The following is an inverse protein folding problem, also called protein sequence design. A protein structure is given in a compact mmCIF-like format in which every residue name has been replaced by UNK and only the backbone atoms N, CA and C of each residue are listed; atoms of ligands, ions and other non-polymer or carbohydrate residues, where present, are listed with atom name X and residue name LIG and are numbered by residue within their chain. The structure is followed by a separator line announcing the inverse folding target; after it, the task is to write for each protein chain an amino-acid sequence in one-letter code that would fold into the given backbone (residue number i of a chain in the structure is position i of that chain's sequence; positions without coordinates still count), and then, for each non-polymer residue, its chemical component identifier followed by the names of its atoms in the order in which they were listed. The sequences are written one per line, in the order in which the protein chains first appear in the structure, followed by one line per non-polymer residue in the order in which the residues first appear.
data_IF_588599299426
#
_entry.id   IF_588599299426
#
_cell.length_a   1.000
_cell.length_b   1.000
_cell.length_c   1.000
_cell.angle_alpha   90.00
_cell.angle_beta   90.00
_cell.angle_gamma   90.00
#
_symmetry.space_group_name_H-M   'P 1'
#
loop_
_entity.id
_entity.type
_entity.pdbx_description
1 polymer ?
#
# COMPACT_ATOMS: atom_id res chain seq x y z
N UNK A 1 -23.81 29.80 8.45
CA UNK A 1 -22.31 28.94 8.86
C UNK A 1 -22.46 28.13 7.99
N UNK A 2 -21.37 28.38 6.92
CA UNK A 2 -20.65 27.40 6.11
C UNK A 2 -20.28 26.00 6.26
N UNK A 3 -20.70 24.92 6.47
CA UNK A 3 -20.50 23.73 6.71
C UNK A 3 -19.31 23.58 5.66
N UNK A 4 -18.02 23.73 6.54
CA UNK A 4 -16.95 23.07 5.81
C UNK A 4 -16.94 21.98 5.33
N UNK A 5 -17.03 21.60 3.81
CA UNK A 5 -17.05 20.80 3.34
C UNK A 5 -15.49 19.88 3.94
N UNK A 6 -16.00 18.67 4.37
CA UNK A 6 -15.13 17.70 4.57
C UNK A 6 -14.25 17.03 3.58
N UNK A 7 -13.12 17.56 3.23
CA UNK A 7 -12.57 17.07 2.02
C UNK A 7 -12.28 15.57 2.30
N UNK A 8 -12.43 14.16 1.27
CA UNK A 8 -12.32 13.03 0.76
C UNK A 8 -11.24 12.76 1.51
N UNK A 9 -9.75 13.39 0.96
CA UNK A 9 -8.48 13.30 1.70
C UNK A 9 -8.11 13.26 3.20
N UNK A 10 -9.25 14.52 4.13
CA UNK A 10 -9.18 14.08 5.09
C UNK A 10 -9.59 13.29 6.33
N UNK A 11 -11.01 12.89 5.49
CA UNK A 11 -12.21 12.12 5.80
C UNK A 11 -11.09 10.84 6.28
N UNK A 12 -10.17 10.25 4.88
CA UNK A 12 -9.62 9.19 4.80
C UNK A 12 -8.36 8.95 5.90
N UNK A 13 -7.43 10.40 6.32
CA UNK A 13 -6.36 10.32 7.29
C UNK A 13 -7.29 10.36 8.65
N UNK A 14 -8.38 10.71 8.89
CA UNK A 14 -9.26 10.58 9.91
C UNK A 14 -9.54 8.98 10.18
N UNK A 15 -9.76 7.70 9.24
CA UNK A 15 -9.95 6.88 9.19
C UNK A 15 -8.72 5.72 9.80
N UNK A 16 -7.75 6.09 8.94
CA UNK A 16 -6.43 5.61 8.94
C UNK A 16 -5.55 6.12 10.45
N UNK A 17 -5.58 7.28 11.07
CA UNK A 17 -4.77 7.36 12.18
C UNK A 17 -5.46 7.07 13.45
N UNK A 18 -5.16 6.64 14.60
CA UNK A 18 -5.58 6.65 15.83
C UNK A 18 -6.29 7.95 16.50
N UNK A 19 -7.54 7.91 16.87
CA UNK A 19 -7.90 9.13 17.48
C UNK A 19 -7.22 10.21 17.72
N UNK A 20 -6.96 11.48 17.17
CA UNK A 20 -6.22 12.70 17.98
C UNK A 20 -4.79 12.45 18.34
N UNK A 21 -4.38 11.28 17.64
CA UNK A 21 -3.09 11.52 17.06
C UNK A 21 -2.19 11.54 16.51
N UNK A 22 -2.39 12.47 14.97
CA UNK A 22 -2.04 12.73 13.94
C UNK A 22 -2.06 14.04 14.28
N UNK A 23 -0.91 14.99 13.40
CA UNK A 23 -0.92 16.31 12.82
C UNK A 23 -0.42 16.29 10.89
N UNK A 24 -1.50 17.10 10.87
CA UNK A 24 -1.20 17.51 9.76
C UNK A 24 0.32 18.39 9.22
N UNK A 25 0.75 18.15 8.15
CA UNK A 25 1.91 18.97 7.57
C UNK A 25 1.69 20.82 7.26
N UNK A 26 2.24 21.75 7.15
CA UNK A 26 1.79 22.44 6.74
C UNK A 26 1.69 22.60 5.00
N UNK A 27 0.23 23.01 4.95
CA UNK A 27 -0.24 22.90 3.43
C UNK A 27 0.14 23.61 2.37
N UNK A 28 1.00 23.29 1.41
CA UNK A 28 1.74 25.11 1.08
C UNK A 28 0.70 24.85 -0.43
N UNK A 29 1.36 26.01 -0.99
CA UNK A 29 0.61 26.51 -2.02
C UNK A 29 0.94 26.80 -3.55
N UNK A 30 -0.08 26.43 -4.27
CA UNK A 30 0.88 26.48 -5.71
C UNK A 30 0.96 27.78 -6.38
N UNK A 31 1.45 28.15 -6.98
CA UNK A 31 1.77 29.20 -8.02
C UNK A 31 0.02 29.73 -8.43
N UNK A 32 -0.08 31.33 -7.72
CA UNK A 32 -1.54 31.47 -8.30
C UNK A 32 -1.78 31.15 -6.58
N UNK A 33 -1.73 30.56 -5.45
CA UNK A 33 -2.48 30.98 -4.47
C UNK A 33 -3.21 30.06 -4.00
N UNK A 34 -3.44 28.89 -4.69
CA UNK A 34 -4.38 27.73 -4.64
C UNK A 34 -3.74 26.88 -3.85
N UNK A 35 -4.50 26.33 -3.07
CA UNK A 35 -3.83 25.50 -2.17
C UNK A 35 -3.36 24.40 -2.41
N UNK A 36 -2.73 23.24 -2.12
CA UNK A 36 -2.06 21.79 -3.16
C UNK A 36 -3.53 21.23 -2.40
N UNK A 37 -3.85 20.10 -3.70
CA UNK A 37 -4.68 18.83 -3.43
C UNK A 37 -4.29 17.74 -2.84
N UNK A 38 -3.08 18.10 -1.77
CA UNK A 38 -3.05 17.07 -1.25
C UNK A 38 -3.07 17.19 0.55
N UNK A 39 -2.76 16.72 1.14
CA UNK A 39 -2.91 16.94 2.72
C UNK A 39 -1.22 15.37 3.01
N UNK A 40 -0.36 15.85 3.57
CA UNK A 40 0.10 15.05 4.31
C UNK A 40 0.12 15.43 5.84
N UNK A 41 0.17 14.08 6.14
CA UNK A 41 -0.01 13.63 7.78
C UNK A 41 1.29 12.97 8.84
N UNK A 42 1.41 12.68 9.63
CA UNK A 42 2.32 11.78 10.75
C UNK A 42 1.37 11.65 11.56
N UNK A 43 1.36 10.62 12.30
CA UNK A 43 0.61 9.97 13.57
C UNK A 43 0.86 8.40 14.33
N UNK A 44 -0.09 8.05 14.66
CA UNK A 44 -0.17 6.84 15.21
C UNK A 44 -1.11 5.97 13.79
N UNK A 45 -0.96 4.55 14.32
CA UNK A 45 -1.89 3.35 13.38
C UNK A 45 -1.63 2.36 14.61
N UNK A 46 -2.02 1.94 15.08
CA UNK A 46 -2.52 0.72 16.07
C UNK A 46 -1.25 1.54 17.13
N UNK A 47 -0.86 2.70 17.73
CA UNK A 47 -0.09 2.59 18.68
C UNK A 47 1.43 3.31 17.56
N UNK A 48 1.75 3.06 16.60
CA UNK A 48 3.06 2.94 15.86
C UNK A 48 2.58 4.00 15.17
N UNK A 49 3.94 4.72 15.07
CA UNK A 49 4.58 6.25 13.90
C UNK A 49 4.08 5.19 12.66
N UNK A 50 3.48 6.27 11.83
CA UNK A 50 2.93 6.33 10.44
C UNK A 50 3.28 7.69 9.81
N UNK A 51 3.67 7.48 8.51
CA UNK A 51 3.73 9.09 7.97
C UNK A 51 2.78 8.32 6.96
N UNK A 52 1.91 9.62 6.44
CA UNK A 52 0.85 9.47 5.34
C UNK A 52 0.23 10.72 4.17
N UNK A 53 0.03 10.26 3.28
CA UNK A 53 -0.67 11.19 2.33
C UNK A 53 -1.60 10.68 1.81
N UNK A 54 -2.69 11.71 1.46
CA UNK A 54 -4.06 11.83 0.78
C UNK A 54 -4.14 13.05 -0.28
N UNK A 55 -4.28 12.59 -1.86
CA UNK A 55 -4.95 13.34 -2.48
C UNK A 55 -6.10 13.67 -2.44
N UNK A 56 -6.68 14.49 -3.20
CA UNK A 56 -8.09 15.39 -2.94
C UNK A 56 -8.44 15.24 -4.40
N UNK A 57 -9.10 14.65 -5.18
CA UNK A 57 -9.28 14.71 -6.60
C UNK A 57 -10.75 16.35 -6.77
N UNK A 58 -11.44 16.54 -5.58
CA UNK A 58 -11.73 17.97 -5.20
C UNK A 58 -11.11 19.26 -5.54
N UNK A 59 -10.00 18.81 -5.53
CA UNK A 59 -9.19 20.18 -5.21
C UNK A 59 -8.26 20.11 -6.63
N UNK A 60 -8.16 20.43 -7.66
CA UNK A 60 -7.18 20.88 -8.57
C UNK A 60 -6.87 19.35 -8.95
N UNK A 61 -8.29 18.60 -9.09
CA UNK A 61 -7.59 17.02 -9.75
C UNK A 61 -6.87 16.44 -8.94
N UNK A 62 -6.72 16.65 -7.55
CA UNK A 62 -5.25 15.90 -6.74
C UNK A 62 -4.31 16.15 -7.78
N UNK A 63 -4.07 16.87 -8.88
CA UNK A 63 -3.04 17.08 -9.88
C UNK A 63 -1.83 17.29 -9.08
N UNK A 64 -0.76 16.52 -9.41
CA UNK A 64 0.78 16.58 -8.47
C UNK A 64 1.25 18.25 -9.13
N UNK A 65 1.77 19.13 -8.60
CA UNK A 65 2.73 20.12 -8.78
C UNK A 65 3.51 20.48 -8.02
N UNK A 66 4.57 21.76 -8.13
CA UNK A 66 5.37 22.12 -7.32
C UNK A 66 5.86 21.61 -5.35
N UNK A 67 4.20 22.54 -5.48
CA UNK A 67 3.95 22.43 -3.84
C UNK A 67 3.71 21.09 -3.43
N UNK A 68 3.02 20.27 -4.08
CA UNK A 68 2.35 18.93 -3.83
C UNK A 68 4.00 17.97 -3.55
N UNK A 69 4.81 18.65 -4.31
CA UNK A 69 6.08 17.80 -4.48
C UNK A 69 6.90 17.95 -3.46
N UNK A 70 6.95 18.93 -3.36
CA UNK A 70 7.65 19.59 -1.86
C UNK A 70 7.26 19.09 -0.43
N UNK A 71 6.03 18.50 -0.15
CA UNK A 71 5.30 18.29 0.65
C UNK A 71 5.12 16.92 0.91
N UNK A 72 5.33 15.98 -0.62
CA UNK A 72 5.89 14.89 -0.11
C UNK A 72 7.36 14.39 0.10
N UNK A 73 8.36 15.32 -0.41
CA UNK A 73 9.67 15.11 -0.65
C UNK A 73 9.89 15.49 1.15
N UNK A 74 9.50 16.37 1.63
CA UNK A 74 9.60 16.24 3.14
C UNK A 74 9.05 15.30 3.89
N UNK A 75 7.84 14.81 3.76
CA UNK A 75 7.24 13.68 5.03
C UNK A 75 7.99 12.25 4.34
N UNK A 76 8.33 12.18 3.04
CA UNK A 76 9.82 10.84 2.89
C UNK A 76 10.86 10.92 3.96
N UNK A 77 11.08 12.22 3.92
CA UNK A 77 12.53 12.69 4.60
C UNK A 77 12.31 12.39 6.39
N UNK A 78 10.98 12.82 6.27
CA UNK A 78 10.62 12.37 7.93
C UNK A 78 10.42 10.68 8.10
N UNK A 79 9.41 10.62 7.16
CA UNK A 79 9.40 9.08 6.81
C UNK A 79 10.59 8.07 7.46
N UNK A 80 11.67 8.63 6.66
CA UNK A 80 13.20 7.90 6.26
C UNK A 80 14.19 8.13 7.86
N UNK A 81 13.76 9.32 8.54
CA UNK A 81 14.22 10.22 9.63
C UNK A 81 13.40 9.33 10.78
N UNK A 82 12.07 8.81 11.30
CA UNK A 82 11.63 8.36 12.04
C UNK A 82 11.76 6.87 11.92
N UNK A 83 11.70 6.45 10.69
CA UNK A 83 12.04 4.74 10.27
C UNK A 83 10.37 4.19 10.80
N UNK A 84 9.59 4.56 9.57
CA UNK A 84 8.11 4.55 9.45
C UNK A 84 7.70 4.32 8.58
N UNK A 85 6.48 3.45 7.95
CA UNK A 85 5.62 3.15 7.01
C UNK A 85 5.23 4.50 7.02
N UNK A 86 4.89 4.37 5.13
CA UNK A 86 4.39 5.04 4.27
C UNK A 86 2.99 4.72 3.67
N UNK A 87 2.03 5.56 4.03
CA UNK A 87 0.85 5.35 3.35
C UNK A 87 0.30 6.63 2.26
N UNK A 88 0.01 5.92 1.15
CA UNK A 88 -0.29 7.11 -0.15
C UNK A 88 -1.65 6.35 -0.41
N UNK A 89 -2.71 7.65 -0.17
CA UNK A 89 -3.75 7.08 -0.94
C UNK A 89 -4.50 8.71 -2.22
N UNK A 90 -4.33 8.17 -3.25
CA UNK A 90 -4.39 8.32 -4.28
C UNK A 90 -5.59 8.47 -5.53
N UNK A 91 -6.06 9.41 -5.47
CA UNK A 91 -7.31 10.31 -6.02
C UNK A 91 -6.81 11.18 -7.17
N UNK A 92 -6.28 11.33 -7.95
CA UNK A 92 -5.29 12.13 -8.90
C UNK A 92 -5.29 12.19 -10.40
N UNK A 93 -5.81 13.13 -11.09
CA UNK A 93 -5.69 13.23 -12.58
C UNK A 93 -3.90 13.20 -13.28
N UNK A 94 -3.32 12.81 -12.06
CA UNK A 94 -1.74 13.04 -12.69
C UNK A 94 -0.67 14.53 -12.23
N UNK A 95 -0.02 15.11 -13.14
CA UNK A 95 0.58 15.68 -13.44
C UNK A 95 0.00 17.32 -13.67
N UNK A 96 0.18 18.32 -13.03
CA UNK A 96 -0.61 19.46 -13.38
C UNK A 96 0.37 20.58 -14.21
N UNK A 97 -0.07 20.13 -15.25
CA UNK A 97 0.15 20.47 -16.89
C UNK A 97 0.40 22.17 -17.23
N UNK A 98 0.32 22.84 -16.29
CA UNK A 98 0.74 24.32 -16.68
C UNK A 98 1.35 24.35 -16.65
N UNK A 99 2.69 23.62 -16.05
CA UNK A 99 4.50 24.23 -16.50
C UNK A 99 5.07 22.50 -17.05
N UNK A 100 4.99 22.38 -18.60
CA UNK A 100 4.81 21.49 -19.45
C UNK A 100 6.69 20.40 -18.81
N UNK A 101 7.47 20.81 -18.66
CA UNK A 101 8.73 20.24 -17.98
C UNK A 101 8.82 20.08 -16.27
N UNK A 102 8.51 20.63 -15.56
CA UNK A 102 8.48 20.99 -14.13
C UNK A 102 7.50 19.48 -13.73
N UNK A 103 6.86 18.97 -13.74
CA UNK A 103 5.88 17.74 -13.44
C UNK A 103 6.32 16.57 -13.57
N UNK A 104 7.48 16.31 -14.88
CA UNK A 104 7.86 14.88 -15.54
C UNK A 104 9.25 15.08 -14.50
N UNK A 105 9.81 16.02 -14.18
CA UNK A 105 10.77 16.22 -13.30
C UNK A 105 10.80 15.63 -11.85
N UNK A 106 10.00 16.18 -11.11
CA UNK A 106 9.04 16.25 -10.17
C UNK A 106 8.73 15.13 -9.45
N UNK A 107 7.92 14.16 -10.26
CA UNK A 107 7.87 13.01 -10.47
C UNK A 107 8.97 11.69 -10.46
N UNK A 108 9.97 12.21 -11.41
CA UNK A 108 11.15 11.62 -11.33
C UNK A 108 11.87 11.77 -10.10
N UNK A 109 12.17 12.35 -9.29
CA UNK A 109 12.58 12.92 -8.12
C UNK A 109 11.66 12.32 -7.06
N UNK A 110 10.14 12.40 -6.98
CA UNK A 110 9.54 11.36 -5.99
C UNK A 110 9.68 10.24 -5.90
N UNK A 111 9.49 9.53 -7.40
CA UNK A 111 10.21 7.78 -7.63
C UNK A 111 11.38 7.92 -7.02
N UNK A 112 12.43 8.30 -7.38
CA UNK A 112 13.66 8.19 -6.42
C UNK A 112 13.70 8.13 -5.25
N UNK A 113 13.12 8.92 -4.95
CA UNK A 113 12.75 9.38 -3.17
C UNK A 113 12.22 8.20 -2.82
N UNK A 114 10.82 7.39 -3.23
CA UNK A 114 10.00 6.32 -2.98
C UNK A 114 11.25 4.80 -3.16
N UNK A 115 12.20 5.31 -4.31
CA UNK A 115 12.75 3.49 -4.13
C UNK A 115 13.74 3.62 -3.50
N UNK A 116 14.42 5.06 -3.05
CA UNK A 116 15.64 4.82 -1.96
C UNK A 116 14.89 4.50 -0.25
N UNK A 117 13.56 4.16 -0.18
CA UNK A 117 13.05 3.77 0.55
C UNK A 117 12.95 2.33 0.97
N UNK A 118 12.26 1.88 -0.71
CA UNK A 118 12.46 0.27 -0.52
C UNK A 118 13.20 -0.67 0.03
N UNK A 119 12.61 -1.32 0.92
CA UNK A 119 12.89 -2.03 1.97
C UNK A 119 13.65 -1.97 3.16
N UNK A 120 13.40 -0.02 3.07
CA UNK A 120 14.11 0.24 4.67
C UNK A 120 12.34 0.72 5.19
N UNK A 121 11.17 0.96 5.06
CA UNK A 121 9.97 1.19 5.46
C UNK A 121 9.44 0.56 5.27
N UNK A 122 7.82 -0.16 5.38
CA UNK A 122 6.63 -0.29 4.32
C UNK A 122 6.44 0.68 3.84
N UNK A 123 6.09 0.35 2.30
CA UNK A 123 5.20 1.03 1.37
C UNK A 123 3.67 0.89 1.08
N UNK A 124 2.83 1.49 1.36
CA UNK A 124 1.24 1.27 0.70
C UNK A 124 1.12 2.50 -0.12
N UNK A 125 0.32 2.06 -1.30
CA UNK A 125 -0.56 2.31 -2.08
C UNK A 125 -2.22 1.93 -2.21
N UNK A 126 -2.91 3.28 -1.35
CA UNK A 126 -4.33 3.23 -2.00
C UNK A 126 -5.08 3.89 -3.20
N UNK A 127 -5.20 3.12 -4.33
CA UNK A 127 -6.14 3.89 -5.07
C UNK A 127 -7.30 3.91 -5.06
N UNK A 128 -7.77 5.00 -4.86
CA UNK A 128 -8.97 5.32 -4.15
C UNK A 128 -9.99 5.93 -5.46
N UNK A 129 -9.37 6.43 -6.33
CA UNK A 129 -10.29 7.09 -7.79
C UNK A 129 -9.19 7.32 -8.91
N UNK A 130 -9.17 7.98 -9.84
CA UNK A 130 -8.12 8.12 -10.63
C UNK A 130 -6.92 8.04 -10.41
N UNK A 131 -5.66 7.30 -11.18
CA UNK A 131 -4.28 7.56 -10.55
C UNK A 131 -3.48 7.51 -12.12
N UNK A 132 -3.27 8.93 -12.67
CA UNK A 132 -3.03 8.87 -14.47
C UNK A 132 -1.25 9.18 -14.06
N UNK A 133 -1.36 8.41 -15.31
CA UNK A 133 0.82 8.60 -16.21
C UNK A 133 2.00 8.29 -15.06
N UNK A 134 2.30 9.16 -15.01
CA UNK A 134 3.84 8.89 -13.63
C UNK A 134 3.15 8.44 -12.50
N UNK A 135 1.70 8.91 -12.14
CA UNK A 135 1.16 8.90 -10.20
C UNK A 135 0.84 7.39 -10.34
N UNK A 136 0.24 6.52 -11.55
CA UNK A 136 -0.08 5.07 -11.58
C UNK A 136 1.65 4.05 -11.41
N UNK A 137 2.52 4.45 -12.30
CA UNK A 137 4.03 4.30 -11.85
C UNK A 137 4.19 4.25 -10.26
N UNK A 138 4.44 5.52 -9.86
CA UNK A 138 4.81 5.54 -8.79
C UNK A 138 3.99 4.69 -7.77
N UNK A 139 2.34 5.25 -7.58
CA UNK A 139 1.35 3.98 -6.89
C UNK A 139 2.07 2.56 -6.88
N UNK A 140 1.99 2.02 -7.90
CA UNK A 140 2.60 0.62 -8.16
C UNK A 140 4.09 0.11 -7.93
N UNK A 141 4.92 1.25 -7.23
CA UNK A 141 6.37 0.90 -6.98
C UNK A 141 6.16 0.53 -5.75
N UNK A 142 5.50 0.67 -4.77
CA UNK A 142 5.12 0.65 -2.82
C UNK A 142 4.93 -1.10 -3.04
N UNK A 143 5.43 -1.57 -1.74
CA UNK A 143 5.13 -2.87 -1.54
C UNK A 143 3.62 -3.55 -1.37
N UNK A 144 2.91 -2.92 -1.39
CA UNK A 144 1.56 -3.08 -1.55
C UNK A 144 0.34 -2.19 -1.88
N UNK A 145 0.19 -2.56 -3.11
CA UNK A 145 -0.72 -1.34 -4.02
C UNK A 145 -2.13 -2.29 -3.45
N UNK A 146 -3.10 -1.68 -2.69
CA UNK A 146 -4.56 -1.78 -2.75
C UNK A 146 -5.25 -0.98 -3.95
N UNK A 147 -6.61 -1.82 -4.33
CA UNK A 147 -7.59 -0.97 -4.64
C UNK A 147 -8.68 -0.71 -4.51
N UNK A 148 -9.59 0.57 -4.81
CA UNK A 148 -10.93 0.41 -4.43
C UNK A 148 -11.46 -0.21 -5.85
N UNK A 149 -12.88 -0.48 -5.63
CA UNK A 149 -13.63 -0.59 -7.48
C UNK A 149 -13.78 0.82 -7.91
N UNK A 150 -13.42 1.69 -7.18
CA UNK A 150 -13.83 3.41 -8.36
C UNK A 150 -12.55 3.20 -8.65
N UNK A 151 -11.09 2.94 -7.97
CA UNK A 151 -9.92 3.06 -8.48
C UNK A 151 -9.21 2.68 -10.05
N UNK A 152 -8.60 3.25 -10.68
CA UNK A 152 -8.25 3.37 -12.24
C UNK A 152 -6.97 3.57 -12.60
N UNK A 153 -6.01 2.58 -12.86
CA UNK A 153 -4.75 3.19 -13.25
C UNK A 153 -4.63 3.64 -14.43
N UNK A 154 -4.06 4.62 -15.01
CA UNK A 154 -4.04 5.27 -16.64
C UNK A 154 -2.67 5.19 -16.62
N UNK A 155 -1.51 4.55 -17.56
CA UNK A 155 -0.51 4.68 -17.97
C UNK A 155 -0.60 6.00 -19.22
N UNK A 156 -1.81 5.10 -20.05
CA UNK A 156 -1.61 6.74 -21.39
C UNK A 156 -3.46 6.33 -21.31
N UNK A 157 -4.41 7.19 -22.18
CA UNK A 157 -5.37 7.44 -21.99
C UNK A 157 -6.07 6.46 -22.63
N UNK A 158 -5.51 5.26 -23.72
CA UNK A 158 -5.79 4.27 -24.11
C UNK A 158 -5.52 3.25 -23.47
N UNK A 159 -4.98 3.11 -22.14
CA UNK A 159 -4.30 1.75 -21.10
C UNK A 159 -4.68 2.00 -19.71
N UNK A 160 -6.23 2.10 -19.75
CA UNK A 160 -6.52 1.83 -18.14
C UNK A 160 -6.74 0.59 -17.75
N UNK A 161 -5.83 0.13 -16.57
CA UNK A 161 -6.39 -1.13 -16.00
C UNK A 161 -7.12 -1.01 -14.65
N UNK A 162 -8.41 -1.69 -14.62
CA UNK A 162 -9.48 -1.69 -13.85
C UNK A 162 -8.56 -2.45 -12.50
N UNK A 163 -9.42 -2.56 -11.45
CA UNK A 163 -8.89 -3.16 -10.01
C UNK A 163 -8.93 -4.74 -10.74
N UNK A 164 -10.10 -5.18 -11.25
CA UNK A 164 -9.99 -6.71 -11.48
C UNK A 164 -8.78 -6.59 -12.50
N UNK A 165 -8.50 -5.83 -13.81
CA UNK A 165 -7.41 -6.22 -14.31
C UNK A 165 -6.18 -6.25 -13.64
N UNK A 166 -6.15 -4.99 -12.71
CA UNK A 166 -4.66 -5.18 -11.84
C UNK A 166 -4.43 -6.23 -11.10
N UNK A 167 -5.54 -7.02 -10.62
CA UNK A 167 -5.52 -7.99 -9.50
C UNK A 167 -5.04 -8.75 -10.36
N UNK A 168 -5.51 -9.70 -11.64
CA UNK A 168 -5.19 -10.84 -12.03
C UNK A 168 -3.25 -10.48 -13.17
N UNK A 169 -3.39 -9.24 -12.96
CA UNK A 169 -1.77 -8.98 -13.72
C UNK A 169 -1.24 -8.31 -12.52
N UNK A 170 -1.59 -9.47 -10.76
CA UNK A 170 -0.78 -9.26 -9.97
C UNK A 170 0.19 -7.55 -9.75
N UNK A 171 -0.58 -6.90 -10.00
CA UNK A 171 -0.61 -5.35 -9.29
C UNK A 171 -1.00 -4.87 -8.21
N UNK A 172 -2.28 -4.90 -8.10
CA UNK A 172 -3.20 -4.97 -6.99
C UNK A 172 -2.91 -5.83 -6.16
N UNK A 173 -2.57 -5.94 -5.08
CA UNK A 173 -2.51 -6.97 -3.62
C UNK A 173 -3.87 -7.50 -3.19
N UNK A 174 -4.58 -6.08 -3.06
CA UNK A 174 -6.47 -6.58 -3.38
C UNK A 174 -6.96 -5.49 -3.97
N UNK A 175 -8.06 -5.99 -4.07
CA UNK A 175 -9.02 -5.46 -4.50
C UNK A 175 -10.45 -5.24 -3.47
N UNK A 176 -10.50 -4.34 -2.80
CA UNK A 176 -11.83 -3.94 -2.14
C UNK A 176 -13.34 -2.94 -2.74
N UNK A 177 -13.77 -2.97 -1.93
CA UNK A 177 -15.27 -2.39 -2.39
C UNK A 177 -15.19 -0.78 -1.87
N UNK A 178 -14.43 -0.30 -0.91
CA UNK A 178 -14.26 0.84 -0.46
C UNK A 178 -13.22 1.55 0.13
N UNK A 179 -12.96 2.82 -0.06
CA UNK A 179 -11.74 3.33 0.82
C UNK A 179 -10.83 3.06 2.28
N UNK A 180 -12.35 2.97 3.02
CA UNK A 180 -12.22 2.50 4.11
C UNK A 180 -12.14 1.47 4.66
N UNK A 181 -12.31 -0.04 3.84
CA UNK A 181 -12.36 -1.78 3.78
C UNK A 181 -10.37 -1.66 3.73
N UNK A 182 -10.22 -0.35 2.10
CA UNK A 182 -8.66 -1.19 2.29
C UNK A 182 -7.94 -0.37 3.21
N UNK A 183 -8.79 1.03 3.94
CA UNK A 183 -7.55 1.48 5.06
C UNK A 183 -7.79 0.73 5.97
N UNK A 184 -8.80 -0.29 6.14
CA UNK A 184 -8.61 -1.35 7.21
C UNK A 184 -7.71 -2.45 7.19
N UNK A 185 -7.37 -2.94 5.98
CA UNK A 185 -6.53 -4.04 5.55
C UNK A 185 -5.31 -2.57 5.61
N UNK A 186 -4.84 -2.08 5.14
CA UNK A 186 -3.80 -1.23 5.58
C UNK A 186 -3.20 -1.48 6.89
N UNK A 187 -4.13 -0.84 8.02
CA UNK A 187 -4.51 -1.02 9.38
C UNK A 187 -3.74 -2.41 9.90
N UNK A 188 -4.10 -3.30 9.42
CA UNK A 188 -4.56 -4.93 9.57
C UNK A 188 -2.90 -5.45 9.68
N UNK A 189 -2.42 -4.93 8.32
CA UNK A 189 -1.28 -5.39 7.89
C UNK A 189 -0.21 -4.78 8.14
N UNK A 190 -0.01 -3.34 8.59
CA UNK A 190 0.91 -2.56 9.69
C UNK A 190 0.88 -3.29 10.86
N UNK A 191 -0.29 -4.06 11.75
CA UNK A 191 0.05 -5.23 12.47
C UNK A 191 1.07 -5.78 12.69
N UNK A 192 1.12 -6.50 11.57
CA UNK A 192 2.16 -7.57 11.17
C UNK A 192 3.45 -7.24 10.65
N UNK A 193 3.47 -5.66 10.31
CA UNK A 193 4.99 -5.61 9.68
C UNK A 193 5.86 -5.55 10.44
N UNK A 194 7.07 -4.62 10.43
CA UNK A 194 8.33 -4.06 11.35
C UNK A 194 7.68 -2.42 10.99
N UNK A 195 8.44 -1.75 11.30
CA UNK A 195 8.25 -0.20 11.29
C UNK A 195 9.32 0.19 10.34
N UNK A 196 9.79 -0.94 10.17
CA UNK A 196 11.24 -0.55 9.30
C UNK A 196 12.47 -1.91 9.24
N UNK A 197 13.29 -2.03 8.68
CA UNK A 197 14.12 -3.03 8.72
C UNK A 197 15.06 -3.38 9.41
N UNK A 198 15.03 -2.36 10.27
CA UNK A 198 15.94 -2.83 11.72
C UNK A 198 15.34 -3.23 12.92
N UNK A 199 13.63 -3.36 12.69
CA UNK A 199 13.01 -3.53 13.95
C UNK A 199 12.55 -5.23 13.69
N UNK A 200 12.58 -5.53 15.08
CA UNK A 200 11.70 -7.13 14.84
C UNK A 200 10.47 -7.50 14.24
N UNK A 201 9.54 -8.47 14.11
CA UNK A 201 8.41 -8.81 13.64
C UNK A 201 7.51 -8.19 15.18
N UNK A 202 6.39 -8.13 15.01
CA UNK A 202 5.72 -8.21 15.81
C UNK A 202 4.89 -9.02 16.85
N UNK A 203 5.14 -8.90 17.91
CA UNK A 203 4.59 -10.16 19.45
C UNK A 203 3.35 -9.86 19.77
N UNK A 204 2.39 -10.04 19.43
CA UNK A 204 1.13 -10.21 19.95
C UNK A 204 0.77 -11.82 21.02
N UNK A 205 -0.24 -11.33 21.95
CA UNK A 205 -0.60 -12.34 22.89
C UNK A 205 -1.66 -13.49 21.57
N UNK A 206 -0.91 -14.82 21.60
CA UNK A 206 -1.30 -15.56 21.00
C UNK A 206 -3.01 -15.88 20.97
N UNK A 207 -3.43 -16.01 19.63
CA UNK A 207 -5.27 -16.63 19.76
C UNK A 207 -5.30 -17.84 18.93
N UNK A 208 -5.63 -19.33 19.83
CA UNK A 208 -5.73 -20.01 19.26
C UNK A 208 -6.51 -20.37 18.37
N UNK A 209 -5.72 -20.89 17.00
CA UNK A 209 -6.85 -21.48 15.93
C UNK A 209 -8.04 -21.97 16.20
N UNK A 210 -8.91 -21.67 15.19
CA UNK A 210 -10.89 -21.88 15.59
C UNK A 210 -10.68 -23.53 15.00
N UNK A 211 -9.85 -24.19 14.68
CA UNK A 211 -9.25 -25.48 14.28
C UNK A 211 -8.55 -26.11 14.52
N UNK A 212 -8.13 -27.24 15.28
CA UNK A 212 -6.82 -27.77 14.63
C UNK A 212 -7.05 -29.11 13.97
N UNK A 213 -6.69 -28.41 12.80
CA UNK A 213 -6.53 -28.80 10.95
C UNK A 213 -5.51 -29.15 10.67
N UNK A 214 -4.57 -29.82 9.69
CA UNK A 214 -4.01 -29.20 8.97
C UNK A 214 -4.75 -28.84 7.99
N UNK A 215 -4.79 -27.50 7.99
CA UNK A 215 -5.36 -26.62 6.72
C UNK A 215 -4.40 -24.83 6.88
N UNK A 216 -4.37 -24.24 6.16
CA UNK A 216 -4.02 -22.93 6.47
C UNK A 216 -4.34 -22.26 7.88
N UNK A 217 -5.79 -22.41 8.21
CA UNK A 217 -6.95 -21.80 9.05
C UNK A 217 -6.50 -22.76 10.63
N UNK A 218 -6.37 -23.91 10.53
CA UNK A 218 -5.51 -24.44 11.66
C UNK A 218 -3.91 -24.16 12.21
N UNK A 219 -3.07 -23.60 10.95
CA UNK A 219 -1.95 -23.22 11.35
C UNK A 219 -1.64 -21.88 11.93
N UNK A 220 -2.68 -20.58 11.35
CA UNK A 220 -2.34 -19.38 12.12
C UNK A 220 -2.89 -19.20 13.00
N UNK A 221 -2.97 -18.19 14.14
CA UNK A 221 -3.97 -17.85 15.09
C UNK A 221 -5.16 -17.36 14.41
N UNK A 222 -6.16 -17.19 15.29
CA UNK A 222 -7.67 -17.07 14.40
C UNK A 222 -7.56 -15.92 14.05
N UNK A 223 -8.39 -15.51 12.79
CA UNK A 223 -8.34 -14.15 12.40
C UNK A 223 -7.10 -13.37 11.77
N UNK A 224 -6.38 -14.05 11.96
CA UNK A 224 -4.65 -12.90 11.78
C UNK A 224 -4.46 -13.10 10.27
N UNK A 225 -4.37 -14.11 9.52
CA UNK A 225 -4.26 -14.27 8.24
C UNK A 225 -4.60 -13.18 7.35
N UNK A 226 -3.86 -12.04 6.30
CA UNK A 226 -4.74 -11.27 5.82
C UNK A 226 -3.92 -12.13 3.94
N UNK A 227 -4.74 -12.38 3.42
CA UNK A 227 -4.31 -12.81 1.84
C UNK A 227 -4.10 -11.54 0.97
N UNK A 228 -3.19 -11.92 0.13
CA UNK A 228 -2.89 -10.96 -0.72
C UNK A 228 -2.60 -11.76 -2.43
N UNK A 229 -2.80 -10.76 -3.11
CA UNK A 229 -3.10 -11.33 -4.43
C UNK A 229 -3.83 -12.66 -4.85
N UNK A 230 -4.86 -12.49 -4.32
CA UNK A 230 -5.80 -13.68 -4.64
C UNK A 230 -5.94 -13.98 -6.28
N UNK A 231 -6.12 -12.87 -6.90
CA UNK A 231 -6.33 -13.23 -8.06
C UNK A 231 -5.30 -13.54 -9.13
N UNK A 232 -4.13 -13.59 -8.55
CA UNK A 232 -2.77 -13.89 -9.53
C UNK A 232 -1.63 -14.60 -9.01
N UNK A 233 -2.22 -16.00 -9.60
CA UNK A 233 -0.84 -16.88 -9.42
C UNK A 233 -1.98 -17.66 -8.45
N UNK A 234 -2.77 -18.40 -8.84
CA UNK A 234 -3.56 -19.56 -8.14
C UNK A 234 -3.08 -20.70 -7.67
N UNK A 235 -2.48 -21.19 -8.06
CA UNK A 235 -1.12 -22.11 -6.96
C UNK A 235 -0.37 -21.87 -6.40
N UNK A 236 -0.54 -20.25 -5.30
CA UNK A 236 0.33 -20.30 -4.80
C UNK A 236 -0.75 -19.07 -4.05
N UNK A 237 -1.01 -19.33 -2.30
CA UNK A 237 -1.78 -18.88 -1.07
C UNK A 237 -0.76 -18.28 -0.70
N UNK A 238 -0.47 -16.48 -0.88
CA UNK A 238 0.42 -15.70 0.05
C UNK A 238 -0.27 -14.71 0.96
N UNK A 239 0.36 -13.97 1.98
CA UNK A 239 0.15 -13.26 3.02
C UNK A 239 0.76 -13.46 4.09
N UNK A 240 0.38 -12.10 5.14
CA UNK A 240 0.93 -12.56 6.37
C UNK A 240 -0.47 -13.08 7.65
N UNK A 241 0.29 -13.37 8.17
CA UNK A 241 -0.52 -14.02 9.52
C UNK A 241 0.45 -14.21 10.85
N UNK A 242 -0.28 -14.61 12.20
CA UNK A 242 0.66 -14.36 13.38
C UNK A 242 0.12 -16.00 13.34
N UNK A 243 1.20 -16.98 14.03
CA UNK A 243 1.64 -17.87 14.71
C UNK A 243 1.99 -17.77 16.29
N UNK A 244 1.20 -18.62 17.21
CA UNK A 244 1.66 -18.25 18.80
C UNK A 244 1.50 -16.59 18.96
N UNK A 245 0.83 -15.79 18.64
CA UNK A 245 0.97 -14.18 18.22
C UNK A 245 2.59 -13.38 17.46
N UNK A 246 3.23 -14.64 17.05
CA UNK A 246 4.54 -14.06 15.97
C UNK A 246 4.14 -13.88 14.40
N UNK A 247 4.44 -12.58 14.16
CA UNK A 247 3.81 -12.04 12.88
C UNK A 247 4.91 -12.88 11.61
N UNK A 248 4.42 -13.75 10.74
CA UNK A 248 4.90 -14.62 9.53
C UNK A 248 4.44 -14.40 8.59
N UNK A 249 5.44 -14.55 7.35
CA UNK A 249 4.68 -14.74 5.85
C UNK A 249 4.23 -16.23 5.87
N UNK A 250 2.97 -16.33 5.16
CA UNK A 250 2.69 -17.76 4.95
C UNK A 250 2.22 -18.01 3.13
N UNK A 251 2.92 -18.97 2.79
CA UNK A 251 3.04 -19.40 1.38
C UNK A 251 2.50 -20.69 1.48
N UNK A 252 1.89 -20.90 0.89
CA UNK A 252 0.74 -22.19 0.71
C UNK A 252 0.88 -22.54 -0.51
N UNK A 253 1.69 -23.83 -1.10
CA UNK A 253 1.80 -24.50 -2.56
C UNK A 253 0.18 -25.64 -2.67
N UNK A 254 -0.03 -25.10 -4.01
CA UNK A 254 -0.96 -26.57 -4.37
C UNK A 254 -1.19 -26.50 -5.87
N UNK A 255 -1.33 -27.40 -6.16
CA UNK A 255 -1.67 -28.50 -7.38
C UNK A 255 -0.96 -28.44 -8.25
N UNK A 256 -0.84 -27.81 -9.34
CA UNK A 256 -0.11 -27.09 -10.94
C UNK A 256 0.35 -25.70 -10.57
N UNK A 257 1.97 -25.59 -10.39
CA UNK A 257 2.41 -24.38 -10.26
C UNK A 257 2.75 -23.80 -11.93
N UNK A 258 2.38 -22.96 -12.20
CA UNK A 258 2.87 -21.94 -13.17
C UNK A 258 3.97 -20.43 -12.51
N UNK A 259 4.54 -20.29 -14.23
CA UNK A 259 5.09 -18.88 -13.76
C UNK A 259 4.75 -17.89 -13.21
N UNK A 260 3.80 -17.63 -12.87
CA UNK A 260 2.56 -16.47 -11.90
C UNK A 260 2.83 -16.76 -11.02
N UNK A 261 2.91 -17.95 -10.05
CA UNK A 261 2.37 -18.82 -9.38
C UNK A 261 3.94 -18.18 -8.59
N UNK A 262 4.99 -18.57 -9.20
CA UNK A 262 6.79 -18.53 -8.98
C UNK A 262 6.97 -17.03 -8.87
N UNK A 263 6.49 -15.79 -9.44
CA UNK A 263 6.32 -14.29 -9.37
C UNK A 263 5.52 -14.63 -8.29
N UNK A 264 4.54 -14.74 -8.02
CA UNK A 264 3.72 -14.40 -6.73
C UNK A 264 4.39 -14.91 -5.10
N UNK A 265 4.86 -16.03 -5.29
CA UNK A 265 5.75 -16.24 -4.42
C UNK A 265 7.19 -15.57 -4.43
N UNK A 266 8.22 -14.95 -5.34
CA UNK A 266 9.09 -14.48 -5.24
C UNK A 266 8.79 -12.81 -4.84
N UNK A 267 7.46 -12.14 -5.36
CA UNK A 267 7.49 -10.85 -4.25
C UNK A 267 7.28 -10.89 -3.40
N UNK A 268 6.92 -11.91 -2.89
CA UNK A 268 6.05 -12.01 -1.52
C UNK A 268 7.37 -12.38 -0.48
N UNK A 269 8.20 -13.30 -0.81
CA UNK A 269 9.31 -13.83 0.06
C UNK A 269 10.19 -12.34 -0.20
N UNK A 270 10.47 -11.79 -1.37
CA UNK A 270 11.61 -10.38 -1.43
C UNK A 270 11.02 -9.30 -0.19
N UNK A 271 9.84 -9.55 -0.06
CA UNK A 271 8.94 -8.55 0.88
C UNK A 271 9.62 -9.01 2.81
N UNK A 272 9.29 -10.39 2.46
CA UNK A 272 9.41 -11.04 4.11
C UNK A 272 11.56 -10.78 4.16
N UNK A 273 11.83 -10.92 3.05
CA UNK A 273 13.33 -11.25 3.60
C UNK A 273 13.68 -9.30 3.98
N UNK A 274 13.26 -7.96 2.85
CA UNK A 274 13.39 -7.37 3.27
C UNK A 274 13.19 -6.66 4.48
N UNK A 275 12.10 -7.04 5.06
CA UNK A 275 11.71 -6.68 6.54
C UNK A 275 12.00 -8.09 7.97
N UNK A 276 12.57 -8.64 7.45
CA UNK A 276 13.01 -9.87 8.29
C UNK A 276 12.20 -10.96 8.80
N UNK A 277 10.82 -11.08 7.78
CA UNK A 277 9.61 -11.48 8.48
C UNK A 277 9.97 -13.28 8.49
N UNK A 278 9.90 -13.97 9.30
CA UNK A 278 9.84 -15.71 9.31
C UNK A 278 8.85 -16.03 8.00
N UNK A 279 9.15 -16.91 7.28
CA UNK A 279 7.96 -17.37 6.48
C UNK A 279 7.89 -18.98 6.51
N UNK A 280 6.68 -19.22 6.71
CA UNK A 280 6.16 -20.96 6.38
C UNK A 280 5.83 -21.09 5.27
N UNK A 281 6.18 -21.66 4.57
CA UNK A 281 6.00 -22.68 2.96
C UNK A 281 5.41 -24.24 3.55
N UNK A 282 3.99 -24.17 3.26
CA UNK A 282 2.92 -25.17 3.22
C UNK A 282 2.89 -25.79 1.66
N UNK A 283 3.65 -27.43 1.40
CA UNK A 283 3.43 -27.60 0.22
C UNK A 283 2.35 -28.82 0.06
N UNK A 284 1.37 -28.71 -0.95
CA UNK A 284 0.14 -29.59 -0.55
C UNK A 284 0.08 -30.28 -2.01
N UNK A 285 0.55 -31.75 -2.37
CA UNK A 285 0.18 -32.10 -4.12
C UNK A 285 0.86 -30.98 -5.29
N UNK A 286 2.49 -30.56 -5.01
CA UNK A 286 3.19 -29.93 -6.01
C UNK A 286 3.77 -30.44 -6.89
N UNK A 287 3.18 -29.64 -8.31
CA UNK A 287 3.26 -30.35 -9.70
C UNK A 287 4.21 -28.74 -10.34
N UNK A 288 5.33 -28.88 -11.21
CA UNK A 288 5.76 -27.92 -12.31
C UNK A 288 5.18 -28.01 -13.37
N UNK A 289 4.49 -27.03 -13.80
CA UNK A 289 3.70 -27.17 -15.16
C UNK A 289 4.79 -26.30 -16.09
N UNK A 290 5.80 -27.11 -17.17
CA UNK A 290 6.41 -26.48 -17.98
C UNK A 290 5.41 -25.68 -18.93
N UNK A 291 5.81 -24.33 -19.32
CA UNK A 291 5.01 -23.49 -20.34
C UNK A 291 5.59 -23.92 -21.30
N UNK A 292 5.62 -24.70 -22.36
CA UNK A 292 5.97 -24.28 -23.79
C UNK A 292 5.38 -23.51 -24.78
#
# INVERSE_FOLDING_TARGET
MQESKQYAAQKWLDLLFDTGTYQQMERKREAGGTPAGLLCAYGRVNGRPVCAFAQDHACQSGALGTAQTEMLLELYALAEKIGCPIVGIYDSDGAWVKDAARPLRDYGTLMQRAASLSGLVPQFSVVAGPCLGSAAIWAASADFLLMTQEGRLYLTPNATESPESAAHAGIAAAVLETVEEAIQLVRQLLVRLPSNNLESVSVAPPVPPVQQQATLAGLVDAGSFSSLWEAFGSGVTAGLAAIEGISVGMLVFSGSLHSTDCLKAARFLRICDAFSIPVVSVLEHVEFVENN
#
